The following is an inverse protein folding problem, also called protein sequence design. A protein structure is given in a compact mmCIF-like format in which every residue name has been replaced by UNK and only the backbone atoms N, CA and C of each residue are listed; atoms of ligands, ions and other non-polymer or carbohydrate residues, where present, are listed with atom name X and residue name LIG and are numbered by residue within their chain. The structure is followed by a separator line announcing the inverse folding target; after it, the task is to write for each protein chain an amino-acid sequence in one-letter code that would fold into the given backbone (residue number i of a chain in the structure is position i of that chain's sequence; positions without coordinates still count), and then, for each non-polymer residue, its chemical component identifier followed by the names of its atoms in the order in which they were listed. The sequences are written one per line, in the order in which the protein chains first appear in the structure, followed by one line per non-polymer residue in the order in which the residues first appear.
data_IF_772835717273
#
_entry.id   IF_772835717273
#
_cell.length_a   1.000
_cell.length_b   1.000
_cell.length_c   1.000
_cell.angle_alpha   90.00
_cell.angle_beta   90.00
_cell.angle_gamma   90.00
#
_symmetry.space_group_name_H-M   'P 1'
#
loop_
_entity.id
_entity.type
_entity.pdbx_description
1 polymer ?
#
# COMPACT_ATOMS: atom_id res chain seq x y z
N UNK A 1 23.31 -12.53 30.55
CA UNK A 1 22.72 -12.67 29.30
C UNK A 1 23.52 -14.06 28.63
N UNK A 2 22.85 -15.16 28.92
CA UNK A 2 23.23 -16.60 28.35
C UNK A 2 21.94 -17.23 28.03
N UNK A 3 20.64 -16.99 27.67
CA UNK A 3 19.54 -17.30 27.93
C UNK A 3 19.52 -18.03 26.43
N UNK A 4 19.48 -17.67 25.26
CA UNK A 4 19.01 -17.40 24.14
C UNK A 4 19.37 -18.76 23.47
N UNK A 5 20.56 -19.41 23.31
CA UNK A 5 21.39 -20.33 22.59
C UNK A 5 20.41 -22.04 22.89
N UNK A 6 21.20 -21.87 24.45
CA UNK A 6 20.49 -23.34 25.48
C UNK A 6 19.21 -23.42 25.25
N UNK A 7 18.41 -22.38 24.68
CA UNK A 7 17.07 -22.63 24.83
C UNK A 7 16.38 -22.83 23.43
N UNK A 8 16.86 -22.60 22.39
CA UNK A 8 16.37 -23.35 20.96
C UNK A 8 17.27 -24.80 20.58
N UNK A 9 17.89 -25.08 21.78
CA UNK A 9 18.68 -26.42 21.41
C UNK A 9 18.11 -27.64 21.79
N UNK A 10 17.58 -27.39 23.06
CA UNK A 10 16.33 -28.05 24.07
C UNK A 10 15.13 -28.32 23.27
N UNK A 11 14.67 -27.56 22.77
CA UNK A 11 13.10 -27.57 21.73
C UNK A 11 13.51 -28.30 20.64
N UNK A 12 14.49 -27.95 19.97
CA UNK A 12 14.73 -28.93 18.78
C UNK A 12 14.81 -30.78 19.05
N UNK A 13 15.47 -30.79 19.66
CA UNK A 13 15.70 -32.34 20.52
C UNK A 13 14.44 -32.75 20.79
N UNK A 14 13.21 -31.64 21.87
CA UNK A 14 12.03 -32.11 22.16
C UNK A 14 11.82 -32.52 20.74
N UNK A 15 11.14 -31.63 20.06
CA UNK A 15 10.54 -31.74 18.64
C UNK A 15 11.06 -32.93 17.85
N UNK A 16 12.90 -33.04 17.97
CA UNK A 16 13.03 -34.61 16.60
C UNK A 16 12.61 -35.45 17.70
N UNK A 17 12.44 -35.50 18.89
CA UNK A 17 12.26 -37.40 19.59
C UNK A 17 10.35 -37.42 19.70
N UNK A 18 9.43 -35.96 19.55
CA UNK A 18 8.60 -36.13 19.63
C UNK A 18 8.42 -36.75 18.14
N UNK A 19 9.28 -36.54 16.94
CA UNK A 19 8.43 -36.82 15.87
C UNK A 19 9.18 -37.79 15.56
N UNK A 20 9.72 -38.41 16.20
CA UNK A 20 9.70 -39.61 15.87
C UNK A 20 8.90 -40.62 17.12
N UNK A 21 8.66 -40.25 17.77
CA UNK A 21 7.30 -41.27 18.20
C UNK A 21 5.97 -41.28 18.14
N UNK A 22 5.94 -39.76 17.69
CA UNK A 22 4.77 -40.04 16.51
C UNK A 22 4.55 -40.72 15.01
N UNK A 23 6.08 -40.79 14.66
CA UNK A 23 6.24 -41.60 13.40
C UNK A 23 5.99 -43.24 13.48
N UNK A 24 6.08 -43.28 15.19
CA UNK A 24 6.24 -44.84 15.29
C UNK A 24 7.24 -45.36 15.25
N UNK A 25 8.90 -45.20 15.47
CA UNK A 25 9.71 -45.34 15.54
C UNK A 25 9.80 -46.34 17.13
N UNK A 26 9.03 -45.80 17.70
CA UNK A 26 8.97 -45.97 19.35
C UNK A 26 7.69 -45.52 19.54
N UNK A 27 7.27 -47.15 20.77
CA UNK A 27 5.97 -47.49 20.77
C UNK A 27 5.71 -47.32 22.22
N UNK A 28 4.28 -47.02 22.49
CA UNK A 28 4.45 -47.31 23.77
C UNK A 28 4.75 -47.93 24.45
N UNK A 29 5.04 -47.37 25.65
CA UNK A 29 5.65 -48.35 27.00
C UNK A 29 6.96 -49.38 26.45
N UNK A 30 7.01 -48.70 25.24
CA UNK A 30 9.03 -48.85 25.26
C UNK A 30 9.71 -48.18 25.74
N UNK A 31 11.00 -48.53 26.54
CA UNK A 31 12.12 -47.87 26.62
C UNK A 31 12.94 -47.16 25.80
N UNK A 32 12.97 -45.53 25.77
CA UNK A 32 13.89 -44.88 24.82
C UNK A 32 15.34 -44.75 25.74
N UNK A 33 16.52 -44.68 24.52
CA UNK A 33 17.95 -44.28 25.05
C UNK A 33 17.72 -43.33 26.23
N UNK A 34 18.74 -43.74 27.58
CA UNK A 34 19.05 -43.07 28.89
C UNK A 34 19.64 -41.82 28.52
N UNK A 35 19.35 -40.93 29.59
CA UNK A 35 20.07 -39.41 29.44
C UNK A 35 21.56 -38.89 29.17
N UNK A 36 22.42 -40.47 29.37
CA UNK A 36 23.72 -40.38 29.01
C UNK A 36 23.94 -40.84 27.66
N UNK A 37 23.36 -41.82 27.12
CA UNK A 37 23.27 -42.11 25.53
C UNK A 37 22.50 -41.04 24.41
N UNK A 38 21.40 -40.52 24.76
CA UNK A 38 20.53 -39.02 24.14
C UNK A 38 21.85 -38.10 24.02
N UNK A 39 22.83 -37.57 25.37
CA UNK A 39 23.88 -36.74 25.24
C UNK A 39 24.56 -36.93 24.06
N UNK A 40 25.56 -38.13 24.36
CA UNK A 40 25.96 -38.27 23.58
C UNK A 40 25.63 -38.46 21.90
N UNK A 41 24.73 -38.75 21.22
CA UNK A 41 24.20 -39.11 20.31
C UNK A 41 23.65 -37.51 19.86
N UNK A 42 23.56 -36.47 20.38
CA UNK A 42 22.98 -34.93 20.27
C UNK A 42 23.91 -34.03 20.18
N UNK A 43 25.77 -34.93 20.79
CA UNK A 43 26.39 -33.72 21.19
C UNK A 43 25.71 -32.63 21.82
N UNK A 44 25.56 -32.52 22.81
CA UNK A 44 25.07 -31.96 24.02
C UNK A 44 25.10 -32.15 25.65
N UNK A 45 25.29 -31.09 26.17
CA UNK A 45 25.49 -31.16 27.45
C UNK A 45 23.90 -32.56 27.96
N UNK A 46 24.20 -33.12 29.01
CA UNK A 46 23.49 -33.91 29.71
C UNK A 46 22.16 -33.00 30.28
N UNK A 47 22.29 -31.58 30.81
CA UNK A 47 21.28 -30.42 30.86
C UNK A 47 20.65 -30.58 29.79
N UNK A 48 20.97 -30.10 28.55
CA UNK A 48 20.58 -29.96 27.64
C UNK A 48 19.13 -30.80 27.17
N UNK A 49 19.62 -32.41 27.40
CA UNK A 49 18.89 -33.57 27.23
C UNK A 49 17.75 -33.67 28.28
N UNK A 50 18.06 -33.22 29.56
CA UNK A 50 17.42 -33.30 30.89
C UNK A 50 16.08 -32.00 30.32
N UNK A 51 16.47 -30.82 30.25
CA UNK A 51 15.28 -29.45 30.28
C UNK A 51 14.19 -30.53 28.51
N UNK A 52 15.02 -30.99 27.41
CA UNK A 52 14.17 -31.68 26.63
C UNK A 52 13.40 -33.21 27.34
N UNK A 53 13.98 -33.70 27.88
CA UNK A 53 12.92 -34.51 28.52
C UNK A 53 11.64 -34.25 29.31
N UNK A 54 12.16 -33.29 30.28
CA UNK A 54 11.29 -32.16 30.92
C UNK A 54 9.78 -31.74 30.18
N UNK A 55 10.41 -31.09 29.22
CA UNK A 55 9.54 -30.39 28.17
C UNK A 55 8.66 -31.70 27.81
N UNK A 56 8.82 -32.80 27.72
CA UNK A 56 8.24 -33.37 26.70
C UNK A 56 7.34 -34.72 27.71
N UNK A 57 7.60 -34.59 29.28
CA UNK A 57 7.20 -35.33 30.22
C UNK A 57 6.31 -34.28 30.66
N UNK A 58 5.96 -32.75 30.63
CA UNK A 58 4.96 -31.92 30.92
C UNK A 58 4.03 -31.99 30.22
N UNK A 59 4.08 -33.10 29.06
CA UNK A 59 3.25 -32.82 28.13
C UNK A 59 2.76 -34.67 27.93
N UNK A 60 3.42 -35.55 28.87
CA UNK A 60 2.71 -36.07 28.91
C UNK A 60 2.94 -37.28 27.83
N UNK A 61 4.12 -36.94 27.11
CA UNK A 61 4.81 -37.59 25.85
C UNK A 61 5.72 -38.96 26.39
N UNK A 62 6.52 -38.31 27.36
CA UNK A 62 7.74 -39.36 28.16
C UNK A 62 7.17 -39.24 29.27
N UNK A 63 7.29 -40.42 30.14
CA UNK A 63 7.61 -40.56 31.61
C UNK A 63 9.27 -41.09 31.99
N UNK A 64 9.95 -40.30 32.61
CA UNK A 64 11.31 -40.66 33.12
C UNK A 64 11.30 -41.14 34.63
N UNK A 65 11.60 -42.20 34.52
CA UNK A 65 11.59 -43.26 35.95
C UNK A 65 13.50 -43.37 36.31
N UNK A 66 13.22 -42.99 37.57
CA UNK A 66 14.70 -43.16 38.68
C UNK A 66 15.50 -44.38 38.32
N UNK A 67 16.63 -44.63 38.13
CA UNK A 67 17.31 -46.52 37.83
C UNK A 67 16.40 -46.76 36.35
N UNK A 68 15.84 -46.58 36.03
CA UNK A 68 15.07 -47.34 34.68
C UNK A 68 15.07 -46.92 33.16
N UNK A 69 15.52 -45.70 32.90
CA UNK A 69 15.34 -44.86 31.84
C UNK A 69 14.54 -43.87 31.58
N UNK A 70 13.84 -43.79 29.93
CA UNK A 70 13.11 -43.04 29.66
C UNK A 70 11.68 -43.79 29.69
N UNK A 71 10.39 -43.87 29.09
CA UNK A 71 9.63 -44.48 28.94
C UNK A 71 8.42 -43.57 28.37
N UNK A 72 7.92 -44.23 26.54
CA UNK A 72 6.93 -43.73 25.90
C UNK A 72 5.68 -43.92 26.78
N UNK A 73 4.84 -42.90 27.05
CA UNK A 73 3.59 -42.74 27.45
C UNK A 73 2.64 -42.76 26.46
N UNK A 74 2.25 -41.93 25.42
CA UNK A 74 1.68 -41.88 24.39
C UNK A 74 2.20 -41.44 23.13
N UNK A 75 1.16 -42.14 22.30
CA UNK A 75 1.58 -41.86 20.77
C UNK A 75 1.09 -40.16 20.11
N UNK A 76 -0.36 -40.12 20.78
CA UNK A 76 -0.99 -39.36 20.57
C UNK A 76 -0.91 -38.06 21.20
N UNK A 77 -0.06 -37.76 22.37
CA UNK A 77 0.01 -36.80 22.89
C UNK A 77 1.60 -35.91 22.32
N UNK A 78 2.48 -37.18 21.84
CA UNK A 78 3.52 -36.65 20.76
C UNK A 78 2.81 -35.86 19.52
N UNK A 79 1.45 -36.70 18.96
CA UNK A 79 0.92 -36.01 17.31
C UNK A 79 0.38 -34.81 17.71
N UNK A 80 -0.32 -34.40 19.27
CA UNK A 80 -1.49 -33.18 19.57
C UNK A 80 0.53 -32.24 19.58
N UNK A 81 1.41 -32.57 20.63
CA UNK A 81 2.13 -31.59 20.54
C UNK A 81 2.61 -30.82 18.80
N UNK A 82 2.85 -31.75 18.66
CA UNK A 82 3.77 -31.36 17.13
C UNK A 82 2.92 -30.07 16.44
N UNK A 83 1.38 -30.43 16.18
CA UNK A 83 0.41 -29.96 15.36
C UNK A 83 0.05 -28.82 16.15
N UNK A 84 0.65 -28.45 17.46
CA UNK A 84 0.31 -27.55 18.36
C UNK A 84 1.52 -26.31 17.78
N UNK A 85 2.52 -27.07 17.78
CA UNK A 85 3.62 -26.18 17.45
C UNK A 85 3.73 -25.80 15.91
N UNK A 86 3.44 -26.75 14.96
CA UNK A 86 3.00 -25.89 13.64
C UNK A 86 1.86 -25.30 13.51
N UNK A 87 0.98 -25.34 14.30
CA UNK A 87 -0.55 -24.66 14.11
C UNK A 87 0.05 -23.25 14.22
N UNK A 88 0.62 -23.02 15.63
CA UNK A 88 1.78 -21.62 16.23
C UNK A 88 2.70 -20.87 15.00
N UNK A 89 3.40 -21.90 14.75
CA UNK A 89 4.76 -21.72 13.48
C UNK A 89 3.71 -21.07 12.03
N UNK A 90 2.74 -21.61 11.87
CA UNK A 90 1.74 -21.05 10.22
C UNK A 90 1.06 -19.77 11.17
N UNK A 91 0.60 -19.55 11.94
CA UNK A 91 -0.25 -18.50 12.36
C UNK A 91 1.15 -17.26 12.07
N UNK A 92 2.05 -17.56 12.71
CA UNK A 92 3.42 -16.41 13.12
C UNK A 92 3.41 -16.18 11.41
N UNK A 93 4.13 -16.83 10.68
CA UNK A 93 4.50 -17.02 9.36
C UNK A 93 3.39 -16.04 8.56
N UNK A 94 2.23 -16.20 8.45
CA UNK A 94 0.65 -15.89 8.20
C UNK A 94 0.76 -14.31 8.43
N UNK A 95 1.00 -14.24 10.04
CA UNK A 95 1.38 -12.81 10.54
C UNK A 95 2.33 -11.76 10.07
N UNK A 96 3.38 -12.25 9.94
CA UNK A 96 4.54 -11.66 9.30
C UNK A 96 4.24 -11.27 7.39
N UNK A 97 3.82 -12.37 7.28
CA UNK A 97 3.52 -12.16 5.59
C UNK A 97 2.36 -11.27 5.38
N UNK A 98 1.54 -10.78 6.11
CA UNK A 98 0.47 -10.01 5.98
C UNK A 98 1.07 -8.67 6.27
N UNK A 99 2.06 -8.29 7.64
CA UNK A 99 2.74 -7.34 7.67
C UNK A 99 3.78 -6.82 6.67
N UNK A 100 4.30 -7.30 6.34
CA UNK A 100 4.98 -6.97 4.81
C UNK A 100 4.44 -6.72 3.71
N UNK A 101 3.14 -7.23 3.56
CA UNK A 101 2.43 -6.89 2.18
C UNK A 101 1.61 -5.50 2.62
N UNK A 102 1.04 -5.14 3.76
CA UNK A 102 0.23 -4.12 4.19
C UNK A 102 1.68 -2.82 4.18
N UNK A 103 3.19 -3.16 4.80
CA UNK A 103 4.04 -2.15 4.41
C UNK A 103 4.28 -1.68 3.23
N UNK A 104 4.34 -2.90 2.06
CA UNK A 104 4.44 -2.48 0.74
C UNK A 104 3.54 -1.86 0.10
N UNK A 105 2.26 -2.31 0.28
CA UNK A 105 0.73 -1.32 -0.34
C UNK A 105 0.77 0.21 0.30
N UNK A 106 1.59 0.53 1.51
CA UNK A 106 1.67 1.51 2.34
C UNK A 106 3.08 2.22 1.30
N UNK A 107 3.95 1.69 1.05
CA UNK A 107 4.65 2.32 0.32
C UNK A 107 3.98 2.69 -1.34
N UNK A 108 3.59 1.40 -1.83
CA UNK A 108 2.89 1.63 -2.87
C UNK A 108 1.85 3.21 -3.15
N UNK A 109 0.96 3.39 -2.16
CA UNK A 109 0.36 4.14 -2.20
C UNK A 109 0.54 5.35 -1.79
N UNK A 110 1.72 5.90 -1.39
CA UNK A 110 2.93 6.44 -1.07
C UNK A 110 3.64 7.43 -2.49
N UNK A 111 4.07 6.42 -3.13
CA UNK A 111 4.64 6.87 -4.93
C UNK A 111 3.59 7.20 -5.76
N UNK A 112 2.14 6.30 -5.77
CA UNK A 112 0.94 6.60 -6.77
C UNK A 112 0.24 8.13 -6.10
N UNK A 113 0.62 8.91 -4.87
CA UNK A 113 -0.11 9.77 -4.48
C UNK A 113 1.27 11.02 -5.26
N UNK A 114 2.37 10.82 -4.90
CA UNK A 114 3.06 11.41 -5.31
C UNK A 114 3.51 11.69 -7.13
N UNK A 115 3.53 10.97 -7.61
CA UNK A 115 3.11 10.75 -9.21
C UNK A 115 2.08 11.24 -9.61
N UNK A 116 0.76 11.42 -8.87
CA UNK A 116 -0.72 12.15 -9.42
C UNK A 116 -0.19 13.48 -8.64
N UNK A 117 0.65 14.11 -7.78
CA UNK A 117 0.71 15.23 -7.76
C UNK A 117 1.52 16.04 -8.95
N UNK A 118 2.58 14.94 -9.51
CA UNK A 118 3.47 15.85 -10.13
C UNK A 118 2.68 15.84 -11.65
N UNK A 119 1.79 14.40 -11.59
CA UNK A 119 1.06 15.07 -13.18
C UNK A 119 0.28 16.04 -12.99
N UNK A 120 -0.80 16.37 -11.85
CA UNK A 120 -1.35 17.14 -11.57
C UNK A 120 -0.45 18.58 -11.79
N UNK A 121 0.66 18.87 -11.48
CA UNK A 121 1.42 19.40 -11.35
C UNK A 121 1.90 19.98 -12.88
N UNK A 122 2.26 19.13 -13.62
CA UNK A 122 2.28 19.12 -14.91
C UNK A 122 1.29 19.58 -15.75
N UNK A 123 0.42 19.12 -15.98
CA UNK A 123 -1.36 19.38 -15.92
C UNK A 123 -1.65 20.76 -15.81
N UNK A 124 -1.38 21.09 -14.69
CA UNK A 124 -1.54 22.24 -14.12
C UNK A 124 -0.51 23.72 -15.01
N UNK A 125 0.42 23.46 -14.93
CA UNK A 125 1.52 24.18 -15.51
C UNK A 125 0.86 24.27 -17.02
N UNK A 126 0.93 23.41 -17.29
CA UNK A 126 0.40 23.11 -19.13
C UNK A 126 -0.65 24.47 -19.10
N UNK A 127 -1.54 23.99 -18.35
CA UNK A 127 -2.78 24.43 -18.43
C UNK A 127 -3.05 26.43 -18.29
N UNK A 128 -2.40 26.83 -17.21
CA UNK A 128 -2.02 28.08 -16.87
C UNK A 128 -0.79 28.56 -17.74
N UNK A 129 0.48 27.99 -18.10
CA UNK A 129 1.37 28.59 -19.47
C UNK A 129 0.47 29.19 -20.64
N UNK A 130 -0.71 27.79 -21.03
CA UNK A 130 -1.10 28.22 -22.49
C UNK A 130 -2.49 29.16 -22.51
N UNK A 131 -3.01 29.16 -21.32
CA UNK A 131 -4.39 30.27 -21.21
C UNK A 131 -4.06 30.92 -19.85
N UNK A 132 -3.97 32.00 -20.58
CA UNK A 132 -4.46 33.30 -19.22
C UNK A 132 -5.65 33.51 -19.38
N UNK A 133 -6.57 33.62 -18.35
CA UNK A 133 -8.06 33.72 -18.76
C UNK A 133 -7.64 35.77 -18.51
N UNK A 134 -8.30 36.02 -19.29
CA UNK A 134 -8.29 37.68 -19.47
C UNK A 134 -10.04 38.76 -19.90
N UNK A 135 -10.20 39.44 -18.72
CA UNK A 135 -11.13 40.33 -19.03
C UNK A 135 -10.89 41.61 -20.15
N UNK A 136 -11.74 42.05 -20.80
CA UNK A 136 -11.69 42.38 -21.35
C UNK A 136 -13.23 43.50 -21.15
N UNK A 137 -13.07 44.59 -21.42
CA UNK A 137 -14.68 45.66 -21.40
C UNK A 137 -14.78 45.75 -23.01
N UNK A 138 -16.05 45.48 -23.51
CA UNK A 138 -15.96 46.34 -24.51
C UNK A 138 -16.23 47.84 -25.00
N UNK A 139 -14.97 48.27 -25.61
CA UNK A 139 -15.43 49.78 -25.31
C UNK A 139 -16.18 50.96 -26.55
N UNK A 140 -17.36 51.83 -26.14
CA UNK A 140 -17.30 52.58 -26.93
C UNK A 140 -17.28 52.99 -28.45
N UNK A 141 -18.06 52.43 -29.86
CA UNK A 141 -17.45 52.25 -31.04
C UNK A 141 -16.47 51.14 -31.58
N UNK A 142 -16.40 50.21 -30.57
CA UNK A 142 -15.83 48.61 -30.47
C UNK A 142 -16.29 48.10 -32.21
N UNK A 143 -15.29 47.48 -32.96
CA UNK A 143 -16.25 47.26 -34.27
C UNK A 143 -16.72 45.44 -33.42
N UNK A 144 -16.90 44.85 -32.59
CA UNK A 144 -17.39 44.16 -32.18
C UNK A 144 -19.01 43.92 -31.28
N UNK A 145 -19.26 45.57 -31.15
CA UNK A 145 -20.26 46.34 -30.27
C UNK A 145 -21.66 46.00 -31.37
N UNK A 146 -22.69 45.27 -31.23
CA UNK A 146 -23.94 44.56 -32.58
C UNK A 146 -23.76 43.94 -32.91
N UNK A 147 -22.45 43.31 -32.90
CA UNK A 147 -22.12 41.89 -33.78
C UNK A 147 -22.82 41.19 -32.47
N UNK A 148 -22.66 39.74 -33.34
CA UNK A 148 -22.83 37.97 -32.57
C UNK A 148 -21.60 37.14 -32.48
N UNK A 149 -20.82 36.63 -31.40
CA UNK A 149 -19.46 35.90 -31.54
C UNK A 149 -19.63 35.44 -33.44
N UNK A 150 -20.54 34.97 -33.83
CA UNK A 150 -20.55 34.25 -34.86
C UNK A 150 -20.09 35.05 -35.69
N UNK A 151 -20.56 36.73 -36.03
CA UNK A 151 -20.66 37.62 -36.87
C UNK A 151 -19.63 38.43 -36.81
N UNK A 152 -18.70 37.90 -35.71
CA UNK A 152 -17.49 39.08 -34.98
C UNK A 152 -16.24 37.80 -35.92
N UNK A 153 -16.46 36.90 -36.07
CA UNK A 153 -15.35 35.59 -36.23
C UNK A 153 -14.60 36.28 -35.56
N UNK A 154 -14.43 36.02 -33.95
CA UNK A 154 -13.75 36.65 -32.58
C UNK A 154 -12.68 35.62 -32.45
N UNK A 155 -12.84 34.34 -32.89
CA UNK A 155 -11.88 33.17 -32.63
C UNK A 155 -10.76 32.58 -33.83
N UNK A 156 -11.91 32.85 -35.13
CA UNK A 156 -10.71 32.60 -36.23
C UNK A 156 -9.89 33.72 -36.54
N UNK A 157 -10.27 35.28 -35.63
CA UNK A 157 -9.70 36.16 -35.98
C UNK A 157 -8.47 36.51 -34.90
N UNK A 158 -8.86 35.93 -33.53
CA UNK A 158 -7.84 35.90 -32.23
C UNK A 158 -7.15 34.99 -32.17
N UNK A 159 -7.89 33.30 -32.69
CA UNK A 159 -7.27 32.13 -31.79
C UNK A 159 -7.78 31.88 -30.41
N UNK A 160 -8.60 33.21 -29.89
CA UNK A 160 -9.10 33.18 -28.65
C UNK A 160 -10.20 32.56 -28.49
N UNK A 161 -10.90 31.54 -27.44
CA UNK A 161 -12.33 31.59 -26.82
C UNK A 161 -12.82 32.08 -25.95
N UNK A 162 -14.51 32.34 -26.51
CA UNK A 162 -14.74 33.37 -25.21
C UNK A 162 -15.28 32.46 -24.30
N UNK A 163 -14.90 32.32 -22.72
CA UNK A 163 -15.38 31.85 -22.01
C UNK A 163 -16.62 32.20 -21.74
N UNK A 164 -16.86 33.65 -21.18
CA UNK A 164 -18.41 34.27 -20.98
C UNK A 164 -18.13 35.71 -21.29
N UNK A 165 -19.40 35.96 -21.33
CA UNK A 165 -19.60 37.34 -21.23
C UNK A 165 -20.98 37.76 -20.29
N UNK A 166 -20.44 38.68 -19.34
CA UNK A 166 -21.39 39.61 -18.54
C UNK A 166 -22.08 40.96 -19.19
N UNK A 167 -22.78 41.15 -19.05
CA UNK A 167 -23.98 42.05 -19.82
C UNK A 167 -24.67 42.29 -18.20
N UNK A 168 -25.28 43.75 -18.04
CA UNK A 168 -25.68 44.20 -17.53
C UNK A 168 -26.08 43.63 -15.95
N UNK A 169 -24.36 42.97 -15.31
CA UNK A 169 -24.23 42.61 -13.81
C UNK A 169 -24.71 41.00 -13.96
N UNK A 170 -25.26 40.60 -15.36
CA UNK A 170 -25.30 39.34 -15.58
C UNK A 170 -24.31 38.36 -16.18
N UNK A 171 -23.67 37.09 -15.65
CA UNK A 171 -22.71 36.37 -16.46
C UNK A 171 -23.76 35.26 -17.42
N UNK A 172 -23.20 35.30 -18.65
CA UNK A 172 -23.51 33.96 -19.45
C UNK A 172 -22.02 33.42 -19.32
N UNK A 173 -22.13 32.46 -18.92
CA UNK A 173 -21.01 31.01 -19.36
C UNK A 173 -21.45 30.56 -20.59
N UNK A 174 -20.27 29.91 -21.75
CA UNK A 174 -20.33 29.61 -22.18
C UNK A 174 -21.33 29.92 -23.49
N UNK A 175 -21.34 31.60 -23.78
CA UNK A 175 -22.10 31.99 -24.96
C UNK A 175 -22.58 31.58 -26.06
N UNK A 176 -23.79 31.05 -26.77
CA UNK A 176 -23.84 30.82 -27.63
C UNK A 176 -23.46 31.82 -29.15
N UNK A 177 -23.55 30.81 -30.35
CA UNK A 177 -22.84 31.54 -31.17
C UNK A 177 -23.45 32.98 -31.83
N UNK A 178 -25.10 32.62 -31.45
CA UNK A 178 -25.76 33.76 -31.75
C UNK A 178 -25.75 35.04 -30.49
N UNK A 179 -24.95 35.13 -29.65
CA UNK A 179 -25.07 35.83 -28.36
C UNK A 179 -24.65 37.27 -29.20
N UNK A 180 -24.89 38.34 -28.73
CA UNK A 180 -24.72 39.64 -29.58
C UNK A 180 -23.35 40.02 -28.40
N UNK A 181 -22.58 40.87 -28.89
CA UNK A 181 -21.91 41.53 -27.77
C UNK A 181 -22.31 42.91 -27.82
N UNK A 182 -22.23 43.73 -26.71
CA UNK A 182 -23.11 45.54 -26.77
C UNK A 182 -21.93 45.74 -26.19
N UNK A 183 -21.50 47.36 -26.26
CA UNK A 183 -20.60 48.66 -25.65
C UNK A 183 -21.09 48.48 -24.34
N UNK A 184 -20.00 48.04 -23.26
CA UNK A 184 -20.00 47.82 -21.75
C UNK A 184 -19.79 46.52 -21.16
N UNK A 185 -20.00 45.65 -21.95
CA UNK A 185 -19.84 44.15 -21.87
C UNK A 185 -18.24 44.02 -21.27
N UNK A 186 -18.69 42.79 -20.71
CA UNK A 186 -17.09 42.36 -20.31
C UNK A 186 -17.29 40.61 -21.28
N UNK A 187 -15.96 40.78 -21.90
CA UNK A 187 -15.44 39.43 -22.54
C UNK A 187 -14.51 38.57 -21.81
N UNK A 188 -14.79 37.48 -21.43
CA UNK A 188 -13.86 36.81 -20.45
C UNK A 188 -13.18 35.90 -21.40
N UNK A 189 -12.02 35.69 -21.42
CA UNK A 189 -11.62 35.03 -22.96
C UNK A 189 -10.30 33.81 -22.30
N UNK A 190 -10.13 33.01 -23.20
CA UNK A 190 -9.08 32.21 -22.83
C UNK A 190 -8.23 31.80 -24.05
N UNK A 191 -7.14 31.99 -24.28
CA UNK A 191 -6.30 31.67 -25.39
C UNK A 191 -5.01 31.58 -25.20
N UNK A 192 -4.13 31.58 -26.35
CA UNK A 192 -2.67 31.41 -26.65
C UNK A 192 -1.91 33.06 -26.35
N UNK A 193 -0.63 33.06 -25.50
CA UNK A 193 -0.52 34.63 -25.53
C UNK A 193 -0.19 35.58 -26.90
N UNK A 194 -0.30 35.11 -27.89
CA UNK A 194 -0.59 35.74 -29.46
C UNK A 194 -1.87 36.32 -29.29
N UNK A 195 -2.62 35.79 -29.06
CA UNK A 195 -4.23 36.21 -29.23
C UNK A 195 -4.30 37.49 -27.86
N UNK A 196 -3.46 37.64 -27.29
CA UNK A 196 -3.88 39.49 -26.19
C UNK A 196 -3.72 39.89 -27.41
N UNK A 197 -2.53 40.27 -28.06
CA UNK A 197 -2.24 41.59 -28.55
C UNK A 197 -3.27 41.75 -30.43
N UNK A 198 -4.10 40.19 -30.38
CA UNK A 198 -4.99 40.29 -31.50
C UNK A 198 -6.75 40.18 -30.83
N UNK A 199 -6.56 40.59 -29.50
CA UNK A 199 -8.46 40.68 -28.97
C UNK A 199 -7.88 42.24 -28.96
N UNK A 200 -7.26 42.76 -28.44
CA UNK A 200 -6.76 44.27 -28.00
C UNK A 200 -7.12 44.84 -29.39
N UNK A 201 -6.47 44.47 -30.60
CA UNK A 201 -6.82 45.10 -31.66
C UNK A 201 -8.20 45.06 -32.24
N UNK A 202 -8.93 43.76 -31.96
CA UNK A 202 -10.32 43.51 -32.52
C UNK A 202 -11.31 44.24 -31.53
N UNK A 203 -11.07 44.83 -30.26
CA UNK A 203 -11.80 45.52 -29.52
C UNK A 203 -11.42 47.20 -29.46
N UNK A 204 -10.33 47.92 -29.65
CA UNK A 204 -10.01 48.76 -29.56
C UNK A 204 -10.02 49.81 -30.57
N UNK A 205 -10.27 48.54 -32.30
CA UNK A 205 -10.02 49.22 -33.72
C UNK A 205 -11.28 50.11 -34.13
#
# INVERSE_FOLDING_TARGET
MEGSAGTARYMSIATDLATRIARGEYKEKQKLLGRSSLAGRYNVSPETIRRALSLLQDKDIVEVIAGKGVLVTSKEAAEAYLTQISQHQALQEIQQRLSSLIEERNRLDAEISQMMEELLNYTFKFFTRMQKIQEYKIPAGSRLAGKTLENSEFRGKTGATVLAVEKNGETIFSPSPHTEISAGDVLVIIGPPEAKNLVAKLISG
#
